data_IF_054001624319
#
_entry.id   IF_054001624319
#
_cell.length_a   1.000
_cell.length_b   1.000
_cell.length_c   1.000
_cell.angle_alpha   90.00
_cell.angle_beta   90.00
_cell.angle_gamma   90.00
#
_symmetry.space_group_name_H-M   'P 1'
#
loop_
_entity.id
_entity.type
_entity.pdbx_description
1 polymer ?
#
# COMPACT_ATOMS: atom_id res chain seq x y z
N UNK A 1 13.01 -53.88 -76.54
CA UNK A 1 12.28 -53.09 -75.78
C UNK A 1 11.85 -53.35 -74.12
N UNK A 2 13.23 -53.66 -73.75
CA UNK A 2 13.01 -53.82 -72.51
C UNK A 2 13.91 -53.35 -71.82
N UNK A 3 14.82 -51.86 -71.84
CA UNK A 3 15.60 -51.07 -71.33
C UNK A 3 15.07 -49.63 -71.32
N UNK A 4 14.00 -48.97 -71.44
CA UNK A 4 13.69 -47.71 -71.31
C UNK A 4 12.85 -47.44 -69.86
N UNK A 5 12.27 -49.09 -69.59
CA UNK A 5 11.32 -49.05 -68.08
C UNK A 5 12.00 -48.41 -67.10
N UNK A 6 13.64 -48.60 -66.88
CA UNK A 6 14.00 -48.83 -65.74
C UNK A 6 14.76 -47.20 -65.34
N UNK A 7 14.50 -46.36 -66.22
CA UNK A 7 15.27 -45.07 -65.83
C UNK A 7 14.11 -44.18 -65.32
N UNK A 8 12.61 -44.70 -65.70
CA UNK A 8 11.18 -43.71 -64.88
C UNK A 8 10.74 -44.10 -63.43
N UNK A 9 11.66 -45.21 -63.11
CA UNK A 9 11.57 -45.49 -61.36
C UNK A 9 12.43 -45.03 -60.47
N UNK A 10 13.60 -44.50 -60.81
CA UNK A 10 14.84 -43.25 -60.25
C UNK A 10 14.28 -42.62 -60.29
N UNK A 11 13.45 -41.58 -60.53
CA UNK A 11 12.88 -39.96 -60.89
C UNK A 11 11.85 -39.65 -59.41
N UNK A 12 11.37 -40.81 -58.85
CA UNK A 12 9.97 -40.74 -57.90
C UNK A 12 10.68 -40.82 -56.67
N UNK A 13 12.22 -40.74 -55.95
CA UNK A 13 12.44 -40.64 -54.71
C UNK A 13 13.25 -39.15 -54.16
N UNK A 14 13.18 -38.42 -55.19
CA UNK A 14 13.66 -36.85 -54.32
C UNK A 14 12.51 -36.17 -54.29
N UNK A 15 11.17 -36.78 -53.07
CA UNK A 15 10.55 -35.45 -52.92
C UNK A 15 9.78 -36.19 -51.33
N UNK A 16 10.98 -35.21 -50.53
CA UNK A 16 10.05 -35.32 -49.22
C UNK A 16 11.72 -35.10 -48.34
N UNK A 17 12.29 -34.15 -48.67
CA UNK A 17 12.85 -33.11 -47.28
C UNK A 17 12.83 -32.35 -46.81
N UNK A 18 11.44 -32.50 -45.70
CA UNK A 18 10.91 -31.46 -45.29
C UNK A 18 11.61 -30.49 -44.33
N UNK A 19 12.58 -29.93 -44.62
CA UNK A 19 13.14 -28.81 -43.77
C UNK A 19 11.94 -27.97 -43.15
N UNK A 20 12.14 -28.28 -41.58
CA UNK A 20 11.58 -27.55 -41.27
C UNK A 20 11.67 -26.07 -41.18
N UNK A 21 10.53 -24.85 -41.99
CA UNK A 21 11.10 -24.11 -42.16
C UNK A 21 11.19 -22.59 -40.88
N UNK A 22 10.96 -23.12 -39.85
CA UNK A 22 11.12 -22.47 -38.84
C UNK A 22 12.30 -23.39 -37.96
N UNK A 23 13.01 -21.92 -37.19
CA UNK A 23 13.70 -22.82 -35.85
C UNK A 23 13.56 -22.94 -34.33
N UNK A 24 12.19 -22.37 -34.05
CA UNK A 24 11.66 -22.81 -32.63
C UNK A 24 9.97 -22.49 -32.90
N UNK A 25 9.22 -22.88 -31.99
CA UNK A 25 7.77 -22.85 -32.26
C UNK A 25 7.76 -22.92 -30.25
N UNK A 26 6.18 -22.15 -30.35
CA UNK A 26 5.92 -22.31 -29.31
C UNK A 26 4.40 -21.55 -28.81
N UNK A 27 4.05 -20.88 -27.97
CA UNK A 27 2.59 -20.47 -27.85
C UNK A 27 2.73 -18.57 -27.26
N UNK A 28 1.50 -17.90 -27.33
CA UNK A 28 1.93 -16.62 -27.10
C UNK A 28 1.31 -17.02 -25.30
N UNK A 29 2.05 -16.10 -24.42
CA UNK A 29 1.73 -16.26 -23.36
C UNK A 29 1.85 -14.69 -22.74
N UNK A 30 0.53 -13.96 -21.60
CA UNK A 30 1.50 -12.70 -21.05
C UNK A 30 1.24 -13.33 -19.31
N UNK A 31 1.58 -11.80 -19.14
CA UNK A 31 1.87 -11.98 -17.37
C UNK A 31 0.74 -11.63 -17.09
N UNK A 32 -0.52 -12.11 -16.09
CA UNK A 32 -1.47 -12.25 -16.21
C UNK A 32 -1.35 -12.08 -14.25
N UNK A 33 -1.63 -10.74 -13.58
CA UNK A 33 -2.53 -10.37 -12.46
C UNK A 33 -3.46 -10.95 -11.87
N UNK A 34 -3.93 -11.52 -11.03
CA UNK A 34 -5.15 -11.94 -10.36
C UNK A 34 -5.17 -10.76 -9.29
N UNK A 35 -6.33 -9.41 -9.53
CA UNK A 35 -6.64 -8.89 -8.71
C UNK A 35 -7.81 -9.59 -7.49
N UNK A 36 -7.48 -9.40 -6.39
CA UNK A 36 -8.11 -9.75 -4.98
C UNK A 36 -8.72 -8.91 -4.33
N UNK A 37 -9.57 -9.05 -3.49
CA UNK A 37 -10.53 -8.41 -2.37
C UNK A 37 -9.66 -8.44 -1.37
N UNK A 38 -9.04 -7.02 -1.02
CA UNK A 38 -8.34 -6.42 0.37
C UNK A 38 -9.26 -6.25 1.46
N UNK A 39 -10.57 -6.48 1.68
CA UNK A 39 -11.58 -6.09 2.61
C UNK A 39 -12.61 -7.42 2.65
N UNK A 40 -13.08 -7.47 3.66
CA UNK A 40 -14.46 -8.44 4.12
C UNK A 40 -15.87 -7.29 3.48
N UNK A 41 -16.71 -8.05 2.76
CA UNK A 41 -18.11 -7.09 2.62
C UNK A 41 -18.67 -7.09 1.35
N UNK A 42 -19.81 -6.77 0.92
CA UNK A 42 -20.61 -6.22 -0.53
C UNK A 42 -20.12 -5.80 -1.12
N UNK A 43 -19.80 -6.30 -2.39
CA UNK A 43 -19.51 -5.49 -3.56
C UNK A 43 -20.63 -4.35 -4.01
N UNK A 44 -20.55 -3.47 -3.63
CA UNK A 44 -21.18 -2.24 -3.83
C UNK A 44 -21.39 -2.06 -5.63
N UNK A 45 -20.61 -1.36 -6.13
CA UNK A 45 -20.17 -0.93 -7.39
C UNK A 45 -18.65 -1.79 -7.83
N UNK A 46 -19.24 -2.66 -9.24
CA UNK A 46 -18.70 -3.10 -9.76
C UNK A 46 -18.83 -3.08 -11.38
N UNK A 47 -18.24 -2.60 -12.12
CA UNK A 47 -18.44 -2.35 -13.61
C UNK A 47 -17.04 -3.05 -14.55
N UNK A 48 -16.50 -4.33 -13.44
CA UNK A 48 -15.50 -4.79 -14.49
C UNK A 48 -16.34 -5.82 -15.57
N UNK A 49 -15.87 -5.70 -16.75
CA UNK A 49 -16.41 -6.77 -17.85
C UNK A 49 -14.87 -7.79 -18.79
N UNK A 50 -15.21 -8.79 -19.43
CA UNK A 50 -14.42 -9.35 -19.87
C UNK A 50 -13.76 -8.76 -21.20
N UNK A 51 -12.79 -8.89 -21.33
CA UNK A 51 -12.47 -7.98 -22.97
C UNK A 51 -12.26 -6.36 -22.47
N UNK A 52 -12.63 -6.02 -21.57
CA UNK A 52 -12.53 -4.50 -21.59
C UNK A 52 -10.61 -4.00 -20.73
N UNK A 53 -10.58 -2.84 -21.30
CA UNK A 53 -9.23 -2.54 -21.18
C UNK A 53 -9.76 -1.56 -19.91
N UNK A 54 -8.75 -1.69 -18.99
CA UNK A 54 -8.45 -0.83 -17.29
C UNK A 54 -7.19 -0.20 -17.23
N UNK A 55 -7.04 0.81 -16.97
CA UNK A 55 -5.61 1.58 -16.64
C UNK A 55 -5.17 0.81 -15.11
N UNK A 56 -4.21 1.53 -15.23
CA UNK A 56 -3.24 1.88 -13.85
C UNK A 56 -4.08 2.67 -13.00
N UNK A 57 -3.69 2.36 -11.44
CA UNK A 57 -3.80 3.63 -10.78
C UNK A 57 -5.98 3.60 -11.02
N UNK A 58 -6.60 2.91 -11.92
CA UNK A 58 -8.01 3.46 -12.26
C UNK A 58 -8.90 2.69 -11.07
N UNK A 59 -9.84 3.23 -10.06
CA UNK A 59 -10.82 2.75 -9.13
C UNK A 59 -11.88 2.01 -10.34
N UNK A 60 -11.79 0.61 -9.63
CA UNK A 60 -12.85 -0.08 -10.56
C UNK A 60 -14.12 -0.85 -10.10
N UNK A 61 -13.91 -1.00 -8.45
CA UNK A 61 -14.87 -1.50 -7.21
C UNK A 61 -15.16 -0.94 -6.47
N UNK A 62 -15.80 -0.93 -5.60
CA UNK A 62 -15.98 -0.53 -4.21
C UNK A 62 -16.98 -1.71 -3.27
N UNK A 63 -15.83 -1.94 -2.46
CA UNK A 63 -16.60 -3.11 -1.14
C UNK A 63 -17.31 -2.04 -0.05
N UNK A 64 -18.24 -2.99 0.27
CA UNK A 64 -19.37 -1.84 1.48
C UNK A 64 -18.46 -2.08 2.64
N UNK A 65 -17.90 -0.53 2.83
CA UNK A 65 -16.74 -0.63 4.39
C UNK A 65 -17.84 0.63 5.49
N UNK A 66 -19.33 0.47 5.22
CA UNK A 66 -20.20 1.55 6.14
C UNK A 66 -19.90 1.39 7.87
N UNK A 67 -19.85 0.23 7.81
CA UNK A 67 -19.34 -0.20 9.44
C UNK A 67 -17.98 0.41 9.93
N UNK A 68 -17.26 0.46 9.10
CA UNK A 68 -15.66 1.03 9.21
C UNK A 68 -15.79 1.65 9.60
N UNK A 69 -16.51 2.84 8.56
CA UNK A 69 -16.30 4.14 8.52
C UNK A 69 -17.18 4.78 9.94
N UNK A 70 -18.55 3.76 10.16
CA UNK A 70 -19.30 4.64 11.93
C UNK A 70 -18.07 4.22 12.72
N UNK A 71 -17.56 3.58 12.64
CA UNK A 71 -16.29 2.80 14.23
C UNK A 71 -15.06 4.01 13.48
N UNK A 72 -14.86 4.25 12.97
CA UNK A 72 -14.05 5.67 12.51
C UNK A 72 -14.27 6.99 13.20
N UNK A 73 -15.44 7.32 12.98
CA UNK A 73 -16.31 7.97 13.89
C UNK A 73 -16.45 8.27 15.23
N UNK A 74 -16.87 6.92 15.37
CA UNK A 74 -16.85 6.49 16.86
C UNK A 74 -15.11 6.76 17.71
N UNK A 75 -14.31 6.77 16.93
CA UNK A 75 -13.34 6.75 17.60
C UNK A 75 -12.70 8.50 17.94
N UNK A 76 -13.32 8.69 16.43
CA UNK A 76 -12.99 10.52 16.43
C UNK A 76 -14.00 11.11 17.37
N UNK A 77 -15.36 10.71 17.41
CA UNK A 77 -15.97 11.16 18.85
C UNK A 77 -15.42 11.24 20.27
N UNK A 78 -14.86 10.14 20.15
CA UNK A 78 -14.11 9.47 21.34
C UNK A 78 -12.90 10.77 21.90
N UNK A 79 -11.66 10.82 20.66
CA UNK A 79 -10.63 11.66 20.76
C UNK A 79 -11.47 13.42 20.93
N UNK A 80 -12.22 13.89 20.47
CA UNK A 80 -13.12 14.75 20.97
C UNK A 80 -13.66 15.38 22.37
N UNK A 81 -14.08 14.15 22.67
CA UNK A 81 -15.09 14.09 24.07
C UNK A 81 -13.04 13.87 25.35
N UNK A 82 -12.15 13.95 24.83
CA UNK A 82 -11.22 14.13 25.39
C UNK A 82 -10.79 15.27 26.03
N UNK A 83 -10.75 16.25 24.76
CA UNK A 83 -10.68 17.72 24.72
C UNK A 83 -11.74 18.79 25.84
N UNK A 84 -12.87 17.93 25.75
CA UNK A 84 -13.67 18.13 26.92
C UNK A 84 -13.43 18.19 28.04
N UNK A 85 -12.92 16.61 28.56
CA UNK A 85 -12.98 16.42 29.73
C UNK A 85 -11.16 17.13 30.30
N UNK A 86 -10.58 17.85 29.39
CA UNK A 86 -9.26 19.00 30.11
C UNK A 86 -10.21 19.90 30.65
N UNK A 87 -8.98 19.94 32.16
CA UNK A 87 -9.56 21.59 33.15
C UNK A 87 -9.12 22.56 32.59
N UNK A 88 -9.18 23.81 33.06
CA UNK A 88 -8.86 24.78 32.74
C UNK A 88 -8.29 25.42 34.24
N UNK A 89 -6.91 25.39 33.80
CA UNK A 89 -6.36 25.32 35.33
C UNK A 89 -6.67 26.99 36.13
N UNK A 90 -6.59 27.90 34.99
CA UNK A 90 -7.45 29.06 35.82
C UNK A 90 -8.68 29.32 36.26
N UNK A 91 -9.80 28.49 36.20
CA UNK A 91 -11.34 28.72 36.54
C UNK A 91 -10.72 27.54 37.82
N UNK A 92 -10.08 26.38 37.42
CA UNK A 92 -9.52 25.47 39.08
C UNK A 92 -8.74 25.85 40.31
N UNK A 93 -8.06 27.02 39.52
CA UNK A 93 -7.32 27.44 40.92
C UNK A 93 -8.01 28.80 41.24
N UNK A 94 -8.94 29.23 40.58
CA UNK A 94 -9.29 30.55 40.49
C UNK A 94 -9.37 30.73 42.34
N UNK A 95 -9.75 30.28 42.83
CA UNK A 95 -10.59 30.63 44.41
C UNK A 95 -9.25 30.23 45.54
N UNK A 96 -8.06 29.66 44.76
CA UNK A 96 -6.77 30.10 45.98
C UNK A 96 -5.85 30.73 45.13
N UNK A 97 -5.99 31.44 44.27
CA UNK A 97 -5.58 32.53 43.61
C UNK A 97 -5.79 34.21 44.16
N UNK A 98 -6.99 33.83 44.29
CA UNK A 98 -7.94 35.31 44.97
C UNK A 98 -7.27 35.12 45.98
N UNK A 99 -7.10 34.09 46.95
CA UNK A 99 -6.73 33.94 48.44
C UNK A 99 -5.70 34.71 48.81
N UNK A 100 -4.69 34.32 47.71
CA UNK A 100 -3.44 34.42 47.47
C UNK A 100 -3.35 35.94 47.31
N UNK A 101 -3.82 36.75 46.64
CA UNK A 101 -4.06 38.48 46.28
C UNK A 101 -4.28 38.87 47.40
N UNK A 102 -5.86 38.68 48.15
CA UNK A 102 -5.75 38.87 49.57
C UNK A 102 -5.09 39.24 50.79
N UNK A 103 -3.84 37.87 50.92
CA UNK A 103 -2.74 37.77 51.56
C UNK A 103 -1.74 38.98 51.24
N UNK A 104 -0.95 38.50 50.14
CA UNK A 104 -0.20 39.54 49.41
C UNK A 104 -0.61 41.16 49.35
N UNK A 105 -1.41 41.21 49.70
CA UNK A 105 -2.15 42.79 49.90
C UNK A 105 -2.40 43.21 51.33
N UNK A 106 -2.75 42.10 52.29
CA UNK A 106 -2.23 42.55 53.83
C UNK A 106 -1.21 42.18 54.18
N UNK A 107 0.10 41.70 53.63
CA UNK A 107 1.50 41.35 54.07
C UNK A 107 1.98 42.83 53.28
N UNK A 108 1.55 43.52 52.25
CA UNK A 108 2.40 44.53 51.87
C UNK A 108 2.08 45.65 51.96
N UNK A 109 0.75 45.91 53.26
CA UNK A 109 0.13 46.86 54.12
C UNK A 109 0.79 47.01 55.20
N UNK A 110 1.24 45.55 56.27
CA UNK A 110 1.61 45.79 57.04
C UNK A 110 3.37 45.96 57.07
N UNK A 111 3.65 45.47 56.16
CA UNK A 111 4.90 45.41 55.43
C UNK A 111 5.23 47.43 55.45
N UNK A 112 4.17 48.32 54.94
CA UNK A 112 4.62 49.81 55.02
C UNK A 112 4.30 50.49 56.71
N UNK A 113 3.39 49.42 57.07
CA UNK A 113 3.30 50.08 58.65
C UNK A 113 4.53 49.76 59.29
N UNK A 114 5.05 48.55 59.42
CA UNK A 114 6.52 48.32 60.09
C UNK A 114 7.64 49.35 59.53
N UNK A 115 7.87 49.80 58.18
CA UNK A 115 8.74 50.65 58.19
C UNK A 115 8.50 51.85 58.63
N UNK A 116 7.00 52.31 58.69
CA UNK A 116 6.66 53.35 59.24
C UNK A 116 7.28 53.41 61.09
N UNK A 117 6.71 52.38 61.06
CA UNK A 117 6.85 52.35 62.90
C UNK A 117 8.26 52.33 63.68
N UNK A 118 9.57 51.62 62.54
CA UNK A 118 11.05 51.81 62.19
C UNK A 118 11.58 52.53 62.33
N UNK A 119 10.98 54.01 61.67
CA UNK A 119 11.34 55.09 61.71
C UNK A 119 10.76 55.88 62.60
N UNK A 120 9.75 55.68 63.59
CA UNK A 120 9.41 56.23 64.46
C UNK A 120 10.09 55.80 66.09
N UNK A 121 10.68 54.43 66.08
CA UNK A 121 11.41 53.67 66.82
C UNK A 121 12.74 54.24 66.91
N UNK A 122 13.57 54.53 65.57
CA UNK A 122 14.76 55.29 65.55
C UNK A 122 14.94 56.74 66.03
N UNK A 123 13.52 57.77 65.95
CA UNK A 123 13.12 58.77 66.28
C UNK A 123 12.96 59.04 67.60
N UNK A 124 12.47 57.84 68.34
CA UNK A 124 12.27 57.73 69.98
C UNK A 124 10.51 58.14 69.86
N UNK A 125 9.65 57.93 69.30
CA UNK A 125 8.69 58.47 69.14
C UNK A 125 8.10 56.98 69.16
N UNK A 126 8.45 56.12 69.36
CA UNK A 126 7.46 54.37 69.14
C UNK A 126 8.48 53.76 70.68
N UNK A 127 7.38 52.25 70.94
CA UNK A 127 8.60 51.50 71.48
C UNK A 127 9.07 50.20 70.28
N UNK A 128 9.93 49.53 71.40
CA UNK A 128 10.94 48.32 70.65
C UNK A 128 9.66 46.66 70.46
N UNK A 129 9.42 47.54 71.52
CA UNK A 129 7.90 46.29 71.76
C UNK A 129 7.02 46.29 71.00
N UNK A 130 6.58 47.62 70.57
CA UNK A 130 6.00 47.62 69.38
C UNK A 130 6.62 47.35 68.00
N UNK A 131 7.95 48.00 67.55
CA UNK A 131 8.09 47.31 66.57
C UNK A 131 8.61 45.73 66.69
N UNK A 132 8.59 45.10 67.54
CA UNK A 132 9.09 43.63 67.77
C UNK A 132 7.98 42.60 67.51
N UNK A 133 6.73 43.27 68.02
CA UNK A 133 5.32 42.98 67.68
C UNK A 133 4.94 42.85 66.58
N UNK A 134 5.38 43.85 65.42
CA UNK A 134 4.88 44.37 64.23
C UNK A 134 5.80 43.10 63.32
N UNK A 135 6.88 42.83 63.66
CA UNK A 135 7.82 42.31 63.24
C UNK A 135 7.48 40.59 62.88
N UNK A 136 7.10 39.89 64.22
CA UNK A 136 6.25 39.15 64.57
C UNK A 136 5.18 38.88 63.35
N UNK A 137 3.83 39.56 63.15
CA UNK A 137 3.16 39.92 62.60
C UNK A 137 3.58 39.80 61.37
N UNK A 138 4.24 40.78 60.87
CA UNK A 138 4.62 40.76 59.19
C UNK A 138 5.51 39.56 58.97
N UNK A 139 6.27 38.78 59.78
CA UNK A 139 6.69 36.97 59.70
C UNK A 139 5.91 35.74 59.44
N UNK A 140 4.53 35.91 59.99
CA UNK A 140 3.54 35.44 60.23
C UNK A 140 2.53 35.24 58.82
N UNK A 141 2.57 36.47 58.70
CA UNK A 141 1.42 36.96 57.37
C UNK A 141 2.80 36.72 56.25
N UNK A 142 4.19 36.54 56.48
CA UNK A 142 4.62 35.81 55.12
C UNK A 142 4.72 34.87 55.00
N UNK A 143 4.98 33.69 56.03
CA UNK A 143 4.83 32.12 56.27
C UNK A 143 3.47 32.09 55.64
N UNK A 144 2.10 32.57 56.17
CA UNK A 144 1.14 32.08 55.51
C UNK A 144 1.04 32.49 54.29
N UNK A 145 1.42 33.03 53.20
CA UNK A 145 1.36 33.42 52.37
C UNK A 145 1.99 32.65 51.57
N UNK A 146 3.06 32.19 52.08
CA UNK A 146 4.66 31.09 51.03
C UNK A 146 3.33 29.55 51.30
N UNK A 147 2.54 29.78 52.29
CA UNK A 147 1.74 28.51 52.11
C UNK A 147 0.43 28.38 51.30
N UNK A 148 -0.01 29.54 51.14
CA UNK A 148 -0.83 29.99 49.99
C UNK A 148 -0.62 29.51 48.50
N UNK A 149 0.85 30.35 48.57
CA UNK A 149 1.51 29.99 46.99
C UNK A 149 1.92 28.76 47.03
N UNK A 150 2.29 28.11 47.84
CA UNK A 150 2.76 26.43 47.81
C UNK A 150 1.23 25.57 47.19
N UNK A 151 0.17 25.95 48.21
CA UNK A 151 -1.04 25.09 47.46
C UNK A 151 -1.38 25.73 46.17
N UNK A 152 -1.22 27.02 45.75
CA UNK A 152 -1.41 27.30 44.40
C UNK A 152 -0.57 26.36 43.52
N UNK A 153 0.57 26.28 43.81
CA UNK A 153 1.73 25.74 42.93
C UNK A 153 1.19 24.30 42.68
N UNK A 154 0.85 23.74 43.97
CA UNK A 154 0.78 22.19 44.08
C UNK A 154 -0.72 21.61 42.84
N UNK A 155 -1.98 22.52 43.34
CA UNK A 155 -2.91 22.58 42.51
C UNK A 155 -2.53 22.72 40.97
N UNK A 156 -2.55 23.83 40.89
CA UNK A 156 -1.67 23.73 39.10
C UNK A 156 -1.32 22.69 38.45
N UNK A 157 -0.38 22.13 39.30
CA UNK A 157 0.45 21.14 38.51
C UNK A 157 -0.31 19.55 38.79
N UNK A 158 -1.05 19.95 39.66
CA UNK A 158 -1.93 18.76 39.96
C UNK A 158 -2.91 18.49 38.34
N UNK A 159 -3.80 19.88 38.15
CA UNK A 159 -4.40 19.91 36.79
C UNK A 159 -3.32 19.74 35.72
N UNK A 160 -2.76 20.27 35.63
CA UNK A 160 -1.58 20.18 34.86
C UNK A 160 -1.40 18.40 34.09
N UNK A 161 -0.80 17.67 35.66
CA UNK A 161 -0.90 16.24 35.26
C UNK A 161 -1.80 15.45 34.93
N UNK A 162 -3.27 16.01 35.38
CA UNK A 162 -4.43 15.04 34.99
C UNK A 162 -4.81 15.46 33.55
N UNK A 163 -4.58 17.06 33.49
CA UNK A 163 -5.06 17.09 31.75
C UNK A 163 -3.71 16.30 30.81
N UNK A 164 -2.55 16.07 31.03
CA UNK A 164 -1.55 15.29 30.41
C UNK A 164 -2.20 14.08 30.22
N UNK A 165 -2.52 13.41 31.61
CA UNK A 165 -3.37 11.49 31.77
C UNK A 165 -4.15 11.80 30.73
N UNK A 166 -5.01 12.62 30.70
CA UNK A 166 -5.85 12.47 29.57
C UNK A 166 -5.82 12.82 28.18
N UNK A 167 -4.97 13.90 28.05
CA UNK A 167 -4.30 13.56 26.35
C UNK A 167 -3.44 12.68 26.15
N UNK A 168 -2.78 11.91 27.21
CA UNK A 168 -1.92 10.92 26.83
C UNK A 168 -2.84 9.80 25.65
N UNK A 169 -3.75 10.02 26.08
CA UNK A 169 -4.78 8.95 25.33
C UNK A 169 -5.20 9.38 23.91
N UNK A 170 -4.94 10.88 23.50
CA UNK A 170 -4.81 10.70 22.15
C UNK A 170 -4.21 10.35 21.46
N UNK A 171 -3.01 10.03 21.24
CA UNK A 171 -1.97 9.43 20.05
C UNK A 171 -2.59 8.21 19.72
N UNK A 172 -2.53 7.13 20.62
CA UNK A 172 -3.32 5.91 20.65
C UNK A 172 -4.74 5.61 19.79
N UNK A 173 -5.39 6.94 20.34
CA UNK A 173 -6.87 7.05 19.85
C UNK A 173 -6.20 7.16 18.13
N UNK A 174 -5.65 8.10 17.21
CA UNK A 174 -5.35 8.70 16.49
C UNK A 174 -4.91 7.72 15.84
N UNK A 175 -4.12 6.92 16.22
CA UNK A 175 -3.18 5.76 15.24
C UNK A 175 -4.15 4.77 15.34
N UNK A 176 -5.74 4.68 16.24
CA UNK A 176 -6.57 3.20 15.77
C UNK A 176 -7.38 4.33 14.33
N UNK A 177 -7.86 5.32 14.77
CA UNK A 177 -8.40 6.09 13.74
C UNK A 177 -7.74 5.94 12.26
N UNK A 178 -6.85 5.72 12.08
CA UNK A 178 -5.72 5.53 11.27
C UNK A 178 -5.79 4.34 10.62
N UNK A 179 -5.64 3.45 11.82
CA UNK A 179 -5.93 1.74 10.80
C UNK A 179 -7.17 1.78 10.25
N UNK A 180 -8.21 2.30 11.02
CA UNK A 180 -9.57 1.63 10.32
C UNK A 180 -9.36 2.65 9.24
N UNK A 181 -8.77 4.19 9.17
CA UNK A 181 -9.43 4.61 7.63
C UNK A 181 -8.04 3.75 6.62
N UNK A 182 -7.19 3.28 6.83
CA UNK A 182 -6.42 2.40 6.08
C UNK A 182 -7.28 1.08 5.46
N UNK A 183 -8.15 0.15 6.69
CA UNK A 183 -8.90 -0.69 6.21
C UNK A 183 -10.29 -0.08 5.18
N UNK A 184 -10.68 0.98 5.63
CA UNK A 184 -11.54 1.76 4.45
C UNK A 184 -11.12 2.03 3.23
N UNK A 185 -9.82 1.97 2.55
CA UNK A 185 -9.60 1.86 1.91
C UNK A 185 -9.21 1.17 1.06
N UNK A 186 -8.86 0.09 1.62
CA UNK A 186 -8.69 -1.01 1.15
C UNK A 186 -10.06 -2.13 0.57
N UNK A 187 -11.16 -0.88 0.94
CA UNK A 187 -12.79 -1.14 0.38
C UNK A 187 -12.74 -0.69 -0.83
N UNK A 188 -11.69 0.23 -1.96
CA UNK A 188 -11.50 0.62 -2.77
C UNK A 188 -10.92 -0.21 -3.21
N UNK A 189 -11.24 -0.51 -4.80
CA UNK A 189 -10.44 -1.94 -5.43
C UNK A 189 -10.11 -0.99 -6.82
N UNK A 190 -8.76 -0.83 -6.31
CA UNK A 190 -7.50 -0.09 -7.57
C UNK A 190 -7.17 -0.93 -8.47
N UNK A 191 -6.82 -0.98 -9.93
CA UNK A 191 -6.68 -1.71 -10.61
C UNK A 191 -4.65 -1.41 -10.81
N UNK A 192 -4.14 -2.50 -10.90
CA UNK A 192 -2.65 -2.47 -10.18
C UNK A 192 -1.87 -2.53 -11.70
N UNK A 193 -2.57 -2.91 -12.80
CA UNK A 193 -1.70 -2.29 -14.25
C UNK A 193 -2.38 -1.78 -14.87
N UNK A 194 -1.98 -1.29 -16.66
CA UNK A 194 -2.60 -1.35 -17.61
C UNK A 194 -3.08 -2.83 -17.87
N UNK A 195 -3.94 -2.86 -18.52
CA UNK A 195 -4.50 -4.13 -19.24
C UNK A 195 -5.44 -4.71 -19.49
N UNK A 196 -6.15 -5.26 -20.04
CA UNK A 196 -7.24 -6.08 -20.55
C UNK A 196 -7.87 -6.99 -19.57
N UNK A 197 -9.15 -7.33 -19.05
CA UNK A 197 -9.87 -8.09 -18.36
C UNK A 197 -9.53 -9.29 -19.13
N UNK A 198 -8.92 -10.53 -18.58
CA UNK A 198 -8.98 -11.77 -18.77
C UNK A 198 -9.94 -12.60 -19.04
N UNK A 199 -10.38 -12.42 -17.13
CA UNK A 199 -11.33 -13.33 -16.59
C UNK A 199 -12.29 -12.60 -15.13
N UNK A 200 -13.40 -12.70 -15.15
CA UNK A 200 -13.97 -11.75 -14.29
C UNK A 200 -14.37 -12.86 -13.22
N UNK A 201 -14.11 -12.94 -11.81
CA UNK A 201 -14.72 -14.06 -10.83
C UNK A 201 -16.00 -13.49 -10.10
N UNK A 202 -16.17 -12.19 -10.47
CA UNK A 202 -16.79 -11.47 -8.88
C UNK A 202 -18.56 -11.00 -9.52
N UNK A 203 -19.43 -10.61 -9.14
CA UNK A 203 -20.56 -10.00 -9.93
C UNK A 203 -20.94 -8.80 -8.51
N UNK A 204 -21.44 -7.74 -8.88
CA UNK A 204 -22.24 -6.81 -7.94
C UNK A 204 -23.33 -7.44 -7.19
N UNK A 205 -23.17 -6.87 -5.62
CA UNK A 205 -24.04 -7.62 -4.62
C UNK A 205 -23.20 -8.75 -3.84
N UNK A 206 -22.16 -9.14 -4.72
CA UNK A 206 -21.95 -10.74 -3.80
C UNK A 206 -21.25 -10.26 -2.82
N UNK A 207 -20.79 -11.08 -1.69
CA UNK A 207 -19.82 -11.14 -0.89
C UNK A 207 -18.54 -11.00 -1.06
N UNK A 208 -17.75 -10.40 -1.04
CA UNK A 208 -16.29 -10.77 -0.79
C UNK A 208 -15.91 -10.86 0.63
N UNK A 209 -14.60 -12.04 0.46
CA UNK A 209 -13.60 -12.46 1.59
C UNK A 209 -12.28 -11.60 1.39
N UNK A 210 -11.61 -11.27 2.47
CA UNK A 210 -10.07 -11.45 2.23
C UNK A 210 -9.37 -12.14 1.26
N UNK A 211 -8.84 -12.02 0.16
CA UNK A 211 -8.04 -12.96 -0.46
C UNK A 211 -8.66 -12.96 -1.77
N UNK A 212 -10.22 -13.54 -1.61
CA UNK A 212 -10.77 -13.90 -2.70
C UNK A 212 -10.56 -12.85 -3.71
N UNK A 213 -10.26 -13.77 -5.22
CA UNK A 213 -10.14 -13.32 -6.29
C UNK A 213 -11.18 -12.28 -7.21
N UNK A 214 -11.61 -10.98 -7.28
CA UNK A 214 -11.92 -10.44 -8.70
C UNK A 214 -11.85 -10.44 -9.80
N UNK A 215 -11.16 -10.28 -10.01
CA UNK A 215 -10.87 -10.15 -12.11
C UNK A 215 -9.18 -10.73 -11.98
N UNK A 216 -9.24 -11.26 -13.36
CA UNK A 216 -7.50 -11.66 -14.03
C UNK A 216 -7.39 -10.58 -14.76
N UNK A 217 -6.09 -9.70 -15.21
CA UNK A 217 -5.92 -9.03 -15.76
C UNK A 217 -4.52 -8.86 -16.54
N UNK A 218 -4.46 -8.63 -18.08
CA UNK A 218 -3.01 -8.88 -18.30
C UNK A 218 -2.88 -7.70 -19.16
N UNK A 219 -1.26 -7.43 -19.58
CA UNK A 219 -1.09 -6.93 -20.40
C UNK A 219 -1.18 -7.52 -21.63
N UNK A 220 -2.40 -7.07 -22.57
CA UNK A 220 -1.99 -7.75 -24.00
C UNK A 220 -1.76 -6.75 -25.39
N UNK A 221 -0.73 -5.47 -24.74
CA UNK A 221 -0.15 -5.05 -25.90
C UNK A 221 1.06 -5.23 -26.31
N UNK A 222 1.63 -5.95 -25.55
CA UNK A 222 3.07 -6.79 -25.61
C UNK A 222 2.68 -8.09 -25.41
N UNK A 223 2.90 -9.11 -26.15
CA UNK A 223 2.83 -10.37 -25.83
C UNK A 223 3.94 -11.36 -25.58
N UNK A 224 4.46 -12.31 -25.22
CA UNK A 224 5.27 -13.16 -24.54
C UNK A 224 5.28 -14.72 -25.60
N UNK A 225 5.99 -14.42 -26.32
CA UNK A 225 5.92 -15.98 -27.11
C UNK A 225 7.07 -16.96 -26.05
N UNK A 226 6.43 -18.11 -25.59
CA UNK A 226 7.22 -18.94 -25.38
C UNK A 226 7.68 -20.04 -25.99
N UNK A 227 8.77 -20.02 -26.98
CA UNK A 227 9.21 -21.29 -27.76
C UNK A 227 10.22 -22.00 -27.36
N UNK A 228 10.30 -23.33 -27.89
CA UNK A 228 11.19 -24.30 -27.36
C UNK A 228 12.57 -23.99 -28.69
N UNK A 229 13.38 -24.66 -28.46
CA UNK A 229 14.63 -24.86 -29.12
C UNK A 229 15.05 -26.15 -28.85
N UNK A 230 16.12 -26.33 -29.37
CA UNK A 230 16.86 -27.75 -29.31
C UNK A 230 18.70 -27.17 -28.54
N UNK A 231 19.02 -28.30 -28.16
CA UNK A 231 20.50 -27.87 -27.19
C UNK A 231 21.64 -27.68 -28.43
N UNK A 232 21.14 -28.26 -30.13
CA UNK A 232 21.98 -27.50 -31.06
C UNK A 232 21.76 -26.30 -31.67
N UNK A 233 20.57 -25.56 -31.20
CA UNK A 233 20.21 -24.32 -31.59
C UNK A 233 20.44 -23.29 -30.57
N UNK A 234 21.12 -23.79 -28.57
CA UNK A 234 21.46 -22.59 -28.15
C UNK A 234 22.76 -22.15 -28.45
N UNK A 235 23.33 -22.39 -29.34
CA UNK A 235 24.89 -21.22 -29.63
C UNK A 235 24.37 -20.75 -30.05
N UNK A 236 23.49 -20.78 -31.33
CA UNK A 236 22.96 -19.34 -32.40
C UNK A 236 22.06 -17.86 -31.64
N UNK A 237 21.59 -18.08 -30.80
CA UNK A 237 20.66 -17.41 -29.63
C UNK A 237 21.43 -16.52 -28.78
N UNK A 238 20.89 -15.31 -28.94
CA UNK A 238 21.16 -14.48 -27.69
C UNK A 238 20.48 -13.70 -27.45
N UNK A 239 20.90 -13.24 -25.59
CA UNK A 239 19.93 -12.52 -25.25
C UNK A 239 20.09 -11.03 -26.01
N UNK A 240 18.58 -10.09 -26.45
CA UNK A 240 18.49 -8.90 -27.19
C UNK A 240 18.17 -9.40 -28.29
N UNK A 241 18.67 -10.68 -29.20
CA UNK A 241 18.76 -11.31 -30.36
C UNK A 241 17.25 -10.50 -30.87
N UNK A 242 17.35 -9.73 -32.07
CA UNK A 242 15.84 -9.68 -32.95
C UNK A 242 15.39 -10.61 -33.82
N UNK A 243 14.46 -11.33 -33.82
CA UNK A 243 13.78 -12.29 -34.27
C UNK A 243 12.97 -12.14 -35.39
N UNK A 244 11.89 -12.76 -36.17
CA UNK A 244 11.03 -12.78 -36.84
C UNK A 244 9.60 -13.93 -35.83
N UNK A 245 8.77 -13.18 -36.07
CA UNK A 245 7.68 -14.29 -36.01
C UNK A 245 6.60 -14.59 -36.50
N UNK A 246 6.69 -15.85 -36.93
CA UNK A 246 4.97 -16.05 -37.62
C UNK A 246 4.23 -16.74 -36.81
N UNK A 247 2.71 -16.40 -37.27
CA UNK A 247 1.49 -16.64 -36.52
C UNK A 247 0.58 -17.19 -38.36
N UNK A 248 -0.52 -18.46 -37.60
CA UNK A 248 -1.36 -18.70 -38.93
C UNK A 248 -2.18 -17.61 -38.68
N UNK A 249 -2.58 -16.85 -39.88
CA UNK A 249 -3.66 -16.16 -40.43
C UNK A 249 -4.68 -16.86 -40.86
N UNK A 250 -5.59 -16.22 -41.52
CA UNK A 250 -7.28 -16.67 -42.50
C UNK A 250 -6.70 -17.22 -43.54
N UNK A 251 -7.04 -18.56 -44.18
CA UNK A 251 -6.65 -18.80 -45.88
C UNK A 251 -5.02 -19.19 -45.62
N UNK A 252 -4.39 -19.83 -45.21
CA UNK A 252 -3.04 -20.21 -44.66
C UNK A 252 -2.09 -18.92 -44.88
N UNK A 253 -2.55 -18.44 -44.90
CA UNK A 253 -1.36 -16.90 -45.10
C UNK A 253 -0.79 -16.97 -43.57
N UNK A 254 0.44 -16.36 -43.28
CA UNK A 254 1.00 -15.93 -42.34
C UNK A 254 1.23 -15.06 -41.94
N UNK A 255 0.96 -13.70 -40.86
CA UNK A 255 1.40 -12.71 -40.18
C UNK A 255 2.53 -13.00 -39.72
N UNK A 256 3.31 -11.97 -40.06
CA UNK A 256 4.97 -11.72 -39.46
C UNK A 256 5.09 -10.30 -38.21
N UNK A 257 5.27 -10.85 -37.46
CA UNK A 257 5.67 -9.76 -35.87
C UNK A 257 7.42 -10.07 -35.98
N UNK A 258 7.73 -8.78 -35.84
CA UNK A 258 9.28 -8.38 -34.82
C UNK A 258 9.11 -8.79 -33.36
N UNK A 259 10.23 -9.69 -32.89
CA UNK A 259 10.12 -10.03 -31.92
C UNK A 259 11.70 -9.99 -30.78
N UNK A 260 11.87 -9.87 -29.71
CA UNK A 260 13.34 -9.56 -29.41
C UNK A 260 13.19 -10.91 -28.10
N UNK A 261 14.32 -11.22 -28.25
CA UNK A 261 14.92 -12.71 -27.42
C UNK A 261 15.16 -11.95 -25.49
N UNK A 262 13.95 -12.13 -24.65
CA UNK A 262 14.24 -11.53 -23.39
C UNK A 262 14.56 -12.45 -22.28
N UNK A 263 14.53 -13.55 -22.38
CA UNK A 263 14.81 -14.93 -21.81
C UNK A 263 15.45 -15.97 -22.74
N UNK A 264 16.59 -16.96 -21.94
CA UNK A 264 16.86 -18.24 -22.83
C UNK A 264 16.75 -19.09 -21.36
N UNK A 265 16.46 -20.06 -21.34
CA UNK A 265 16.56 -21.09 -19.93
C UNK A 265 17.86 -21.71 -19.93
N UNK A 266 18.47 -21.90 -18.54
CA UNK A 266 19.51 -22.48 -18.13
C UNK A 266 19.63 -23.48 -17.99
N UNK A 267 18.29 -24.29 -17.84
CA UNK A 267 17.74 -25.64 -17.64
C UNK A 267 16.82 -26.13 -18.53
N UNK A 268 16.91 -27.31 -19.16
CA UNK A 268 16.20 -28.04 -19.94
C UNK A 268 14.72 -28.51 -19.21
N UNK A 269 14.15 -28.53 -20.21
CA UNK A 269 12.87 -28.88 -20.03
C UNK A 269 12.26 -30.31 -20.86
N UNK A 270 11.51 -31.00 -20.76
CA UNK A 270 10.89 -32.02 -21.38
C UNK A 270 9.91 -30.76 -22.31
N UNK A 271 9.76 -31.58 -23.86
CA UNK A 271 8.68 -31.12 -24.76
C UNK A 271 7.15 -31.24 -24.06
N UNK A 272 6.41 -30.33 -23.73
CA UNK A 272 5.10 -29.88 -23.48
C UNK A 272 3.91 -31.04 -24.49
N UNK A 273 4.71 -31.97 -25.09
CA UNK A 273 3.46 -32.78 -26.09
C UNK A 273 3.32 -33.79 -25.27
N UNK A 274 2.08 -34.33 -25.10
CA UNK A 274 1.96 -35.71 -24.67
C UNK A 274 2.19 -36.62 -25.98
N UNK A 275 3.22 -37.36 -25.60
CA UNK A 275 3.90 -38.08 -26.88
C UNK A 275 3.65 -39.45 -26.44
N UNK A 276 3.41 -40.17 -27.07
CA UNK A 276 3.49 -41.49 -27.34
C UNK A 276 4.70 -42.39 -28.13
N UNK A 277 5.70 -42.05 -28.55
CA UNK A 277 6.75 -42.60 -29.12
C UNK A 277 8.24 -42.84 -28.23
N UNK A 278 8.86 -43.65 -28.22
CA UNK A 278 10.28 -43.71 -27.77
C UNK A 278 10.76 -43.19 -27.87
N UNK A 279 11.07 -42.89 -28.70
CA UNK A 279 11.96 -41.82 -29.62
C UNK A 279 11.90 -40.60 -29.36
N UNK A 280 10.67 -39.66 -29.47
CA UNK A 280 10.32 -38.30 -29.20
C UNK A 280 10.74 -37.62 -27.34
N UNK A 281 10.26 -38.79 -26.81
CA UNK A 281 11.00 -38.79 -25.01
C UNK A 281 12.10 -38.23 -25.11
N UNK A 282 13.02 -38.67 -25.80
CA UNK A 282 15.12 -38.57 -25.51
C UNK A 282 15.20 -36.68 -25.92
N UNK A 283 14.55 -35.51 -26.62
CA UNK A 283 14.56 -34.22 -26.76
C UNK A 283 14.40 -33.48 -25.74
N UNK A 284 15.73 -33.36 -25.04
CA UNK A 284 15.98 -31.86 -23.84
C UNK A 284 15.63 -30.70 -24.72
N UNK A 285 14.83 -29.80 -24.26
CA UNK A 285 14.49 -28.76 -24.90
C UNK A 285 14.99 -27.16 -24.27
N UNK A 286 15.04 -26.18 -24.81
CA UNK A 286 15.19 -24.93 -23.78
C UNK A 286 14.29 -24.00 -24.48
N UNK A 287 13.71 -23.40 -23.19
CA UNK A 287 12.47 -22.26 -23.39
C UNK A 287 12.83 -21.32 -23.55
N UNK A 288 12.43 -20.42 -24.75
CA UNK A 288 13.00 -19.07 -25.17
C UNK A 288 11.51 -18.23 -24.68
N UNK A 289 12.20 -16.94 -23.73
CA UNK A 289 10.49 -16.12 -24.18
C UNK A 289 11.28 -14.78 -25.18
N UNK A 290 10.23 -14.45 -25.98
CA UNK A 290 10.39 -13.64 -27.11
C UNK A 290 9.49 -12.75 -26.80
N UNK A 291 9.72 -11.18 -26.68
CA UNK A 291 8.94 -9.95 -26.37
C UNK A 291 8.09 -9.53 -27.64
N UNK A 292 7.19 -9.28 -28.02
CA UNK A 292 6.50 -9.38 -29.40
C UNK A 292 5.24 -7.98 -28.91
N UNK A 293 5.56 -7.07 -30.00
CA UNK A 293 4.35 -5.84 -29.83
C UNK A 293 3.26 -6.15 -30.31
N UNK A 294 2.13 -6.17 -29.97
CA UNK A 294 0.49 -6.46 -30.33
C UNK A 294 0.11 -5.68 -31.56
N UNK A 295 -0.35 -6.04 -32.32
CA UNK A 295 -1.84 -5.33 -33.32
C UNK A 295 -3.11 -5.28 -32.97
N UNK A 296 -3.31 -6.50 -31.78
CA UNK A 296 -4.52 -6.48 -31.24
C UNK A 296 -5.12 -7.67 -31.48
N UNK A 297 -4.32 -8.74 -32.99
CA UNK A 297 -4.47 -9.69 -33.34
C UNK A 297 -4.16 -10.97 -32.78
N UNK A 298 -2.68 -10.72 -32.10
CA UNK A 298 -2.65 -11.90 -31.47
C UNK A 298 -3.27 -12.23 -29.86
N UNK A 299 -3.60 -13.25 -29.90
CA UNK A 299 -3.85 -13.73 -28.30
C UNK A 299 -3.48 -14.82 -27.71
N UNK A 300 -3.94 -14.60 -26.52
CA UNK A 300 -2.53 -15.76 -25.54
C UNK A 300 -3.32 -17.08 -25.83
N UNK A 301 -2.28 -17.77 -26.06
CA UNK A 301 -2.48 -19.28 -26.10
C UNK A 301 -2.38 -19.54 -27.93
N UNK A 302 -2.33 -18.46 -28.78
CA UNK A 302 -1.96 -18.38 -30.34
C UNK A 302 -0.60 -19.31 -30.17
N UNK A 303 -0.50 -19.98 -31.11
CA UNK A 303 0.80 -20.72 -32.08
C UNK A 303 1.32 -19.52 -32.56
N UNK A 304 3.06 -19.62 -32.43
CA UNK A 304 3.71 -18.85 -33.43
C UNK A 304 5.13 -19.60 -33.32
N UNK A 305 5.65 -19.29 -34.61
CA UNK A 305 6.99 -19.66 -35.01
C UNK A 305 8.09 -18.98 -35.10
N UNK A 306 9.15 -19.26 -35.09
CA UNK A 306 10.66 -18.38 -35.18
C UNK A 306 11.35 -18.39 -36.23
N UNK A 307 11.71 -17.48 -36.68
CA UNK A 307 13.29 -17.48 -37.41
C UNK A 307 14.28 -16.71 -37.02
N UNK A 308 15.28 -17.08 -36.58
CA UNK A 308 16.31 -16.49 -36.18
C UNK A 308 17.04 -15.52 -37.08
N UNK A 309 17.58 -14.31 -37.55
CA UNK A 309 18.27 -13.78 -38.52
C UNK A 309 19.49 -13.99 -37.87
#
# INVERSE_FOLDING_TARGET
MKKITLITALAAFMACNHKNDFDASGNFIADEVIVSAEQNGRLIDYTVQEGQTINEGQKVEQINVEVLKLQKQQVEATIASLKEKTLNPDDQAALIRSQYEVQKAQLEQQQRELARVQQLVAGGAATQKQLDDLTAVVDQLRKQLSVTENQLKVSLTNISSQNRNVMSQEVPLQKNAEAVQAQINQGEIINPITGTVLVNYALKGEMQTFGKPLYKIANTDTLTLKAYITGDQLPQIKLGQAVTVHTDAAEGEQRTYKGEVTYIASKAEFTPKTIQTKAERANLVYAIKIKVKNDGYLKIGMYGEVLFQ
#
